data_IF_240500884761
#
_entry.id   IF_240500884761
#
_cell.length_a   1.000
_cell.length_b   1.000
_cell.length_c   1.000
_cell.angle_alpha   90.00
_cell.angle_beta   90.00
_cell.angle_gamma   90.00
#
_symmetry.space_group_name_H-M   'P 1'
#
loop_
_entity.id
_entity.type
_entity.pdbx_description
1 polymer ?
#
# COMPACT_ATOMS: atom_id res chain seq x y z
N UNK A 1 -1.51 16.71 -27.26
CA UNK A 1 -2.21 17.84 -27.21
C UNK A 1 -2.86 18.44 -26.07
N UNK A 2 -2.35 19.16 -25.93
CA UNK A 2 -2.85 20.26 -24.01
C UNK A 2 -4.13 20.40 -24.36
N UNK A 3 -5.14 20.49 -23.62
CA UNK A 3 -6.63 20.80 -23.61
C UNK A 3 -5.76 22.29 -22.90
N UNK A 4 -6.33 23.26 -23.64
CA UNK A 4 -6.59 24.44 -23.57
C UNK A 4 -8.12 25.28 -23.04
N UNK A 5 -7.95 25.28 -21.58
CA UNK A 5 -9.11 25.97 -21.08
C UNK A 5 -10.05 27.04 -21.91
N UNK A 6 -11.44 27.51 -22.31
CA UNK A 6 -12.33 27.85 -22.32
C UNK A 6 -11.65 29.17 -21.64
N UNK A 7 -10.37 29.69 -22.18
CA UNK A 7 -10.03 31.60 -21.13
C UNK A 7 -10.72 32.61 -21.67
N UNK A 8 -11.60 32.98 -21.08
CA UNK A 8 -11.80 34.24 -21.66
C UNK A 8 -10.58 35.55 -21.83
N UNK A 9 -10.41 36.21 -22.41
CA UNK A 9 -9.76 37.23 -23.08
C UNK A 9 -8.71 37.88 -21.72
N UNK A 10 -9.50 37.89 -20.53
CA UNK A 10 -8.88 38.56 -19.31
C UNK A 10 -8.05 37.78 -18.45
N UNK A 11 -8.40 36.46 -18.63
CA UNK A 11 -7.80 35.18 -17.28
C UNK A 11 -6.48 35.07 -18.09
N UNK A 12 -5.91 35.58 -18.87
CA UNK A 12 -4.39 35.28 -19.89
C UNK A 12 -3.70 35.35 -18.86
N UNK A 13 -3.88 36.27 -18.45
CA UNK A 13 -2.56 37.06 -17.17
C UNK A 13 -2.13 36.19 -15.66
N UNK A 14 -3.45 35.51 -15.25
CA UNK A 14 -3.33 34.52 -14.07
C UNK A 14 -2.86 33.71 -14.30
N UNK A 15 -1.68 33.42 -12.89
CA UNK A 15 -0.44 32.02 -13.40
C UNK A 15 -1.73 30.81 -12.72
N UNK A 16 -3.04 30.92 -12.18
CA UNK A 16 -3.52 30.51 -11.42
C UNK A 16 -4.65 29.34 -12.91
N UNK A 17 -4.04 29.64 -14.52
CA UNK A 17 -4.91 29.18 -15.77
C UNK A 17 -3.43 28.77 -16.79
N UNK A 18 -2.26 28.30 -15.58
CA UNK A 18 -1.87 27.92 -16.75
C UNK A 18 -1.16 26.80 -16.10
N UNK A 19 -0.97 25.33 -17.01
CA UNK A 19 -0.93 24.57 -16.88
C UNK A 19 0.56 24.39 -16.47
N UNK A 20 0.43 23.95 -15.19
CA UNK A 20 2.23 23.45 -14.71
C UNK A 20 2.10 21.71 -14.94
N UNK A 21 3.48 21.48 -15.15
CA UNK A 21 3.81 20.25 -15.17
C UNK A 21 4.04 19.64 -13.54
N UNK A 22 5.01 18.30 -13.92
CA UNK A 22 4.60 17.82 -12.35
C UNK A 22 5.88 18.10 -11.93
N UNK A 23 7.10 18.79 -12.42
CA UNK A 23 8.34 19.02 -12.44
C UNK A 23 8.55 20.43 -11.97
N UNK A 24 7.38 21.42 -13.11
CA UNK A 24 7.46 22.47 -12.39
C UNK A 24 6.97 23.27 -11.17
N UNK A 25 6.39 21.75 -10.44
CA UNK A 25 5.19 22.36 -9.56
C UNK A 25 6.04 21.68 -7.89
N UNK A 26 7.31 20.88 -8.77
CA UNK A 26 7.80 20.38 -7.44
C UNK A 26 7.29 19.72 -6.75
N UNK A 27 5.97 19.05 -7.45
CA UNK A 27 5.35 17.76 -7.19
C UNK A 27 6.05 16.94 -7.20
N UNK A 28 6.90 15.70 -7.06
CA UNK A 28 8.11 14.96 -6.90
C UNK A 28 7.00 14.03 -7.84
N UNK A 29 7.07 13.43 -8.94
CA UNK A 29 5.63 12.95 -9.57
C UNK A 29 5.08 11.66 -9.41
N UNK A 30 4.27 12.06 -8.35
CA UNK A 30 3.55 11.31 -7.41
C UNK A 30 2.40 11.28 -7.98
N UNK A 31 1.82 10.24 -8.34
CA UNK A 31 0.03 9.58 -9.16
C UNK A 31 -0.53 9.82 -7.73
N UNK A 32 -1.29 10.46 -7.78
CA UNK A 32 -2.18 10.18 -6.60
C UNK A 32 -3.23 9.32 -7.19
N UNK A 33 -3.82 8.44 -6.30
CA UNK A 33 -5.18 7.39 -6.61
C UNK A 33 -6.30 8.19 -6.25
N UNK A 34 -7.34 8.65 -6.92
CA UNK A 34 -8.36 8.36 -6.77
C UNK A 34 -9.20 6.95 -6.85
N UNK A 35 -10.74 7.20 -6.31
CA UNK A 35 -11.59 5.81 -6.52
C UNK A 35 -11.32 5.21 -8.12
N UNK A 36 -11.46 6.13 -9.03
CA UNK A 36 -11.59 5.51 -10.59
C UNK A 36 -10.03 5.57 -11.21
N UNK A 37 -9.77 6.63 -10.51
CA UNK A 37 -8.72 7.19 -11.55
C UNK A 37 -7.23 7.35 -10.84
N UNK A 38 -6.01 7.13 -11.43
CA UNK A 38 -4.53 7.82 -10.70
C UNK A 38 -4.21 8.86 -12.00
N UNK A 39 -4.24 10.25 -10.67
CA UNK A 39 -3.57 11.71 -11.17
C UNK A 39 -2.72 11.56 -11.57
N UNK A 40 -1.61 12.06 -12.32
CA UNK A 40 0.01 12.72 -12.55
C UNK A 40 -0.56 13.84 -11.56
N UNK A 41 0.94 14.55 -11.66
CA UNK A 41 1.29 15.36 -10.52
C UNK A 41 1.42 16.92 -11.47
N UNK A 42 1.03 16.80 -12.33
CA UNK A 42 0.88 17.97 -13.52
C UNK A 42 -0.55 18.38 -13.36
N UNK A 43 -0.93 19.44 -13.71
CA UNK A 43 -2.27 20.14 -13.31
C UNK A 43 -2.31 21.65 -13.39
N UNK A 44 -3.65 22.54 -13.24
CA UNK A 44 -3.31 23.71 -12.41
C UNK A 44 -3.82 23.94 -11.26
N UNK A 45 -2.91 24.83 -10.22
CA UNK A 45 -2.81 25.05 -9.20
C UNK A 45 -3.08 26.38 -8.87
N UNK A 46 -3.79 26.32 -7.58
CA UNK A 46 -4.65 27.62 -6.93
C UNK A 46 -3.70 27.34 -5.39
N UNK A 47 -2.95 28.17 -5.10
CA UNK A 47 -2.21 28.59 -3.62
C UNK A 47 -3.31 29.46 -3.35
N UNK A 48 -3.97 28.81 -2.24
CA UNK A 48 -4.84 29.57 -1.29
C UNK A 48 -3.85 29.85 0.23
N UNK A 49 -3.64 31.72 0.55
CA UNK A 49 -2.90 32.11 1.70
C UNK A 49 -3.57 33.21 1.58
N UNK A 50 -3.98 33.56 3.19
CA UNK A 50 -4.28 34.70 3.32
C UNK A 50 -5.69 34.78 4.24
N UNK A 51 -6.30 36.05 4.43
CA UNK A 51 -6.96 36.06 5.33
C UNK A 51 -8.76 35.97 4.68
N UNK A 52 -9.44 35.26 5.26
CA UNK A 52 -10.90 34.26 4.93
C UNK A 52 -11.84 35.41 3.97
N UNK A 53 -11.98 36.80 4.14
CA UNK A 53 -12.54 37.96 3.35
C UNK A 53 -11.50 37.81 1.78
N UNK A 54 -10.41 37.71 1.70
CA UNK A 54 -9.70 37.52 0.42
C UNK A 54 -9.78 36.47 -0.01
N UNK A 55 -9.82 35.06 0.37
CA UNK A 55 -9.98 33.66 -0.07
C UNK A 55 -11.00 33.37 -0.87
N UNK A 56 -12.41 34.04 0.07
CA UNK A 56 -13.82 34.37 -0.43
C UNK A 56 -13.94 34.90 -1.52
N UNK A 57 -13.32 36.03 -1.80
CA UNK A 57 -13.25 36.82 -3.01
C UNK A 57 -12.57 35.92 -4.14
N UNK A 58 -11.43 35.56 -3.85
CA UNK A 58 -10.62 34.80 -4.86
C UNK A 58 -11.44 33.23 -5.18
N UNK A 59 -12.22 32.88 -4.47
CA UNK A 59 -13.06 31.63 -5.01
C UNK A 59 -14.32 32.39 -5.74
N UNK A 60 -14.50 33.46 -5.80
CA UNK A 60 -15.36 33.87 -6.16
C UNK A 60 -15.44 34.29 -7.82
N UNK A 61 -14.13 35.02 -7.86
CA UNK A 61 -13.39 35.17 -9.24
C UNK A 61 -13.70 33.87 -9.81
N UNK A 62 -12.67 32.56 -9.39
CA UNK A 62 -12.30 31.79 -10.06
C UNK A 62 -13.89 31.45 -10.41
N UNK A 63 -14.87 31.11 -9.62
CA UNK A 63 -16.79 30.44 -9.72
C UNK A 63 -16.79 30.88 -10.87
N UNK A 64 -16.86 32.62 -11.21
CA UNK A 64 -17.79 33.70 -12.52
C UNK A 64 -16.30 33.45 -13.30
N UNK A 65 -15.11 32.80 -13.80
CA UNK A 65 -14.19 32.46 -14.85
C UNK A 65 -14.60 31.27 -14.70
N UNK A 66 -15.07 30.10 -14.42
CA UNK A 66 -15.53 29.20 -14.59
C UNK A 66 -14.45 27.76 -14.53
N UNK A 67 -13.26 28.81 -13.60
CA UNK A 67 -11.99 27.53 -13.49
C UNK A 67 -12.41 25.50 -13.04
N UNK A 68 -13.66 25.87 -12.65
CA UNK A 68 -13.78 24.53 -12.60
C UNK A 68 -15.07 24.26 -13.64
N UNK A 69 -14.92 23.54 -14.89
CA UNK A 69 -15.47 23.33 -15.89
C UNK A 69 -16.07 21.61 -16.12
N UNK A 70 -16.40 21.70 -16.79
CA UNK A 70 -17.43 20.33 -17.56
C UNK A 70 -16.13 19.43 -17.95
N UNK A 71 -14.70 19.46 -18.24
CA UNK A 71 -13.57 19.20 -18.30
C UNK A 71 -12.55 18.75 -17.20
N UNK A 72 -13.07 19.29 -16.41
CA UNK A 72 -12.54 18.86 -14.89
C UNK A 72 -12.34 17.63 -14.50
N UNK A 73 -11.48 16.59 -14.87
CA UNK A 73 -11.90 15.60 -14.09
C UNK A 73 -11.53 15.26 -12.32
N UNK A 74 -11.17 15.72 -11.90
CA UNK A 74 -10.73 16.08 -10.26
C UNK A 74 -10.20 17.54 -9.94
N UNK A 75 -10.29 17.35 -9.47
CA UNK A 75 -10.26 18.59 -8.09
C UNK A 75 -9.45 18.48 -6.68
N UNK A 76 -8.46 18.50 -6.75
CA UNK A 76 -7.62 17.96 -5.18
C UNK A 76 -7.25 19.21 -4.45
N UNK A 77 -7.64 18.65 -3.47
CA UNK A 77 -7.06 19.72 -2.12
C UNK A 77 -6.49 19.10 -1.08
N UNK A 78 -5.12 19.72 -1.08
CA UNK A 78 -3.67 19.51 -0.17
C UNK A 78 -3.51 20.75 0.73
N UNK A 79 -3.89 19.82 1.99
CA UNK A 79 -2.74 20.89 3.53
C UNK A 79 -2.58 20.53 4.40
N UNK A 80 -1.10 20.98 4.83
CA UNK A 80 -0.49 19.89 5.89
C UNK A 80 -1.17 20.68 7.37
N UNK A 81 -0.79 20.18 8.20
CA UNK A 81 -1.58 20.63 9.59
C UNK A 81 -0.82 19.85 10.76
N UNK A 82 0.09 20.60 11.53
CA UNK A 82 0.94 20.16 12.54
C UNK A 82 0.18 20.36 13.95
N UNK A 83 0.44 19.20 14.38
CA UNK A 83 0.18 19.39 16.23
C UNK A 83 1.42 19.08 17.56
N UNK A 84 1.22 20.27 17.55
CA UNK A 84 2.17 20.47 18.64
C UNK A 84 2.23 19.45 19.62
N UNK A 85 1.42 19.55 20.22
CA UNK A 85 1.36 18.44 21.48
C UNK A 85 1.99 17.36 21.24
N UNK A 86 1.68 16.37 20.27
CA UNK A 86 1.49 15.17 19.90
C UNK A 86 3.24 15.26 18.86
N UNK A 87 3.87 16.43 18.58
CA UNK A 87 5.03 16.32 17.59
C UNK A 87 4.56 16.03 16.46
N UNK A 88 3.54 15.65 15.52
CA UNK A 88 2.84 15.00 14.29
C UNK A 88 2.72 15.84 13.69
N UNK A 89 3.04 15.96 12.03
CA UNK A 89 2.52 16.96 11.01
C UNK A 89 1.13 15.75 10.46
N UNK A 90 0.21 15.79 9.98
CA UNK A 90 -0.62 15.39 9.00
C UNK A 90 -1.36 16.24 7.92
N UNK A 91 -0.53 15.28 6.51
CA UNK A 91 -0.98 15.28 5.16
C UNK A 91 -2.48 15.23 4.98
N UNK A 92 -3.18 16.57 4.65
CA UNK A 92 -4.78 15.76 4.27
C UNK A 92 -4.74 16.02 2.69
N UNK A 93 -5.29 15.13 1.55
CA UNK A 93 -5.81 15.19 0.53
C UNK A 93 -7.17 15.50 0.46
N UNK A 94 -7.73 15.80 -0.06
CA UNK A 94 -9.24 15.60 -0.79
C UNK A 94 -9.57 15.49 -1.89
N UNK A 95 -9.64 14.47 -2.59
CA UNK A 95 -9.58 14.03 -3.85
C UNK A 95 -11.13 14.66 -4.32
N UNK A 96 -11.59 15.17 -5.00
CA UNK A 96 -13.19 15.33 -5.36
C UNK A 96 -12.81 15.04 -6.85
N UNK A 97 -13.80 13.16 -7.39
CA UNK A 97 -13.23 13.02 -9.01
C UNK A 97 -14.63 13.19 -9.34
N UNK A 98 -14.77 13.70 -10.72
CA UNK A 98 -16.13 14.14 -11.26
C UNK A 98 -16.61 12.96 -12.40
N UNK A 99 -17.15 12.24 -12.00
CA UNK A 99 -17.45 10.83 -13.08
C UNK A 99 -18.76 11.25 -13.09
N UNK A 100 -19.43 10.55 -14.74
CA UNK A 100 -20.45 11.07 -15.29
C UNK A 100 -21.71 11.12 -14.73
N UNK A 101 -21.99 10.86 -13.34
CA UNK A 101 -23.45 11.10 -12.49
C UNK A 101 -22.70 11.72 -11.10
N UNK A 102 -22.04 12.12 -10.63
CA UNK A 102 -21.94 12.84 -10.32
C UNK A 102 -20.15 13.34 -9.13
N UNK A 103 -20.39 13.73 -7.91
CA UNK A 103 -18.87 13.62 -7.56
C UNK A 103 -18.99 12.51 -6.37
N UNK A 104 -17.61 11.92 -6.55
CA UNK A 104 -17.04 10.78 -5.66
C UNK A 104 -15.33 11.60 -4.96
N UNK A 105 -15.94 11.73 -3.50
CA UNK A 105 -14.88 12.25 -2.58
C UNK A 105 -13.87 11.11 -2.28
N UNK A 106 -12.70 11.21 -2.17
CA UNK A 106 -11.88 10.40 -1.65
C UNK A 106 -10.98 11.50 -0.67
N UNK A 107 -11.17 10.62 0.30
CA UNK A 107 -10.16 11.64 2.15
C UNK A 107 -8.83 10.54 2.24
N UNK A 108 -7.82 11.42 2.41
CA UNK A 108 -6.65 10.74 2.38
C UNK A 108 -5.92 11.43 3.40
N UNK A 109 -5.62 10.88 4.57
CA UNK A 109 -4.78 11.40 5.66
C UNK A 109 -3.32 10.47 6.08
N UNK A 110 -2.47 11.17 6.09
CA UNK A 110 -1.34 10.75 6.34
C UNK A 110 -0.48 11.23 7.20
N UNK A 111 -0.15 10.51 8.36
CA UNK A 111 0.58 11.28 9.58
C UNK A 111 2.15 10.70 9.26
N UNK A 112 3.52 12.12 9.64
CA UNK A 112 4.38 11.30 9.94
C UNK A 112 4.91 12.17 11.21
N UNK A 113 5.52 11.77 11.97
CA UNK A 113 6.72 12.62 12.78
C UNK A 113 7.68 12.52 11.88
N UNK A 114 8.08 14.28 12.06
CA UNK A 114 9.24 14.82 11.36
C UNK A 114 10.51 14.36 13.01
N UNK A 115 10.71 14.82 13.75
CA UNK A 115 11.62 15.09 14.82
C UNK A 115 11.12 13.90 15.79
N UNK A 116 12.07 13.52 16.32
CA UNK A 116 12.64 12.53 17.45
C UNK A 116 11.92 13.19 18.58
N UNK A 117 11.34 12.69 19.75
CA UNK A 117 10.83 13.36 20.52
C UNK A 117 12.47 12.99 21.01
N UNK A 118 13.31 14.27 21.94
CA UNK A 118 14.10 13.49 22.79
C UNK A 118 13.32 12.89 24.47
N UNK A 119 12.58 12.27 24.52
CA UNK A 119 12.48 11.67 26.06
C UNK A 119 13.46 10.58 25.71
N UNK A 120 12.71 9.40 26.66
CA UNK A 120 12.58 8.45 27.35
C UNK A 120 12.90 7.12 26.23
N UNK A 121 11.94 7.16 25.76
CA UNK A 121 11.50 6.75 24.40
C UNK A 121 11.94 6.62 23.41
N UNK A 122 12.51 8.02 22.87
CA UNK A 122 13.80 8.32 21.63
C UNK A 122 14.83 7.41 22.29
N UNK A 123 15.29 7.66 23.09
CA UNK A 123 16.54 7.03 23.16
C UNK A 123 16.45 5.24 23.74
N UNK A 124 15.51 4.92 23.81
CA UNK A 124 15.46 3.66 24.02
C UNK A 124 15.34 3.14 22.08
N UNK A 125 14.41 3.90 21.67
CA UNK A 125 14.96 3.87 20.08
C UNK A 125 15.75 3.58 19.00
N UNK A 126 16.71 4.78 19.96
CA UNK A 126 17.89 4.95 18.63
C UNK A 126 19.15 3.50 18.84
N UNK A 127 18.86 3.45 20.98
CA UNK A 127 19.76 2.19 21.50
C UNK A 127 19.15 0.69 20.58
N UNK A 128 17.68 0.46 19.93
CA UNK A 128 17.18 -0.55 18.88
C UNK A 128 17.51 -0.45 17.68
N UNK A 129 18.03 0.87 17.60
CA UNK A 129 18.53 0.79 16.23
C UNK A 129 20.07 0.69 15.90
N UNK A 130 20.91 1.13 16.72
CA UNK A 130 21.91 0.83 16.98
C UNK A 130 22.46 -0.23 17.13
N UNK A 131 21.78 -1.10 17.93
CA UNK A 131 21.68 -2.47 18.37
C UNK A 131 21.51 -3.31 16.59
N UNK A 132 20.54 -2.83 16.09
CA UNK A 132 19.81 -3.20 14.87
C UNK A 132 21.00 -3.60 13.86
N UNK A 133 21.88 -2.42 13.58
CA UNK A 133 22.77 -2.17 12.98
C UNK A 133 24.05 -3.27 13.43
N UNK A 134 24.22 -3.33 14.37
CA UNK A 134 25.38 -4.53 14.80
C UNK A 134 24.70 -5.62 14.16
N UNK A 135 23.91 -6.13 14.74
CA UNK A 135 23.36 -7.41 14.45
C UNK A 135 23.40 -7.71 12.78
N UNK A 136 23.24 -6.81 12.42
CA UNK A 136 22.97 -6.79 10.83
C UNK A 136 24.15 -7.41 10.23
N UNK A 137 25.36 -6.07 10.93
CA UNK A 137 26.15 -6.86 9.99
C UNK A 137 27.65 -7.94 10.57
N UNK A 138 26.98 -8.56 12.28
CA UNK A 138 27.36 -9.97 12.89
C UNK A 138 26.84 -10.83 11.73
N UNK A 139 25.32 -10.89 11.41
CA UNK A 139 24.75 -11.75 10.40
C UNK A 139 24.89 -11.94 8.91
N UNK A 140 25.73 -10.47 8.61
CA UNK A 140 26.77 -11.00 7.60
C UNK A 140 27.54 -11.21 7.84
N UNK A 141 28.73 -11.09 8.28
CA UNK A 141 30.10 -11.90 8.56
C UNK A 141 29.62 -13.32 8.60
N UNK A 142 28.59 -14.02 9.37
CA UNK A 142 27.91 -15.29 9.93
C UNK A 142 28.17 -15.55 8.34
N UNK A 143 27.00 -15.26 7.53
CA UNK A 143 26.70 -15.86 6.42
C UNK A 143 27.52 -15.81 5.10
N UNK A 144 28.38 -15.11 5.47
CA UNK A 144 29.85 -15.22 4.50
C UNK A 144 30.54 -16.93 5.35
N UNK A 145 31.12 -16.19 5.97
CA UNK A 145 31.43 -17.63 7.05
C UNK A 145 30.77 -18.95 7.03
N UNK A 146 29.69 -19.12 6.90
CA UNK A 146 28.91 -20.11 6.41
C UNK A 146 29.08 -20.50 4.58
N UNK A 147 28.51 -19.75 4.47
CA UNK A 147 28.55 -19.67 2.52
C UNK A 147 30.27 -20.22 2.12
N UNK A 148 31.31 -19.78 2.77
CA UNK A 148 32.80 -20.58 2.59
C UNK A 148 32.96 -21.59 3.33
N UNK A 149 32.26 -21.76 3.75
CA UNK A 149 32.65 -22.88 4.68
C UNK A 149 31.79 -24.39 3.93
N UNK A 150 30.67 -24.15 3.70
CA UNK A 150 29.75 -25.05 2.70
C UNK A 150 29.80 -25.07 1.12
N UNK A 151 30.57 -24.02 0.95
CA UNK A 151 30.10 -23.78 -0.61
C UNK A 151 29.38 -23.46 -1.25
N UNK A 152 29.08 -22.72 -2.24
CA UNK A 152 27.84 -22.35 -3.04
C UNK A 152 26.98 -23.24 -3.51
N UNK A 153 27.52 -24.52 -4.04
CA UNK A 153 26.25 -25.24 -4.52
C UNK A 153 25.88 -25.92 -3.37
N UNK A 154 26.33 -26.37 -2.21
CA UNK A 154 25.57 -26.86 -0.67
C UNK A 154 24.68 -25.35 -0.01
N UNK A 155 25.19 -24.86 0.21
CA UNK A 155 24.59 -23.47 0.41
C UNK A 155 23.41 -23.15 0.01
N UNK A 156 23.07 -23.03 -1.30
CA UNK A 156 22.21 -22.92 -2.10
C UNK A 156 20.93 -24.19 -1.76
N UNK A 157 21.55 -25.27 -1.39
CA UNK A 157 20.35 -26.43 -1.35
C UNK A 157 19.06 -26.30 -0.02
N UNK A 158 20.11 -25.25 0.86
CA UNK A 158 19.25 -25.63 2.48
C UNK A 158 18.31 -24.03 2.73
N UNK A 159 16.94 -24.19 2.34
CA UNK A 159 16.49 -23.39 1.89
C UNK A 159 16.08 -22.33 3.33
N UNK A 160 17.05 -22.51 4.68
CA UNK A 160 16.98 -21.73 5.75
C UNK A 160 18.09 -20.61 5.31
N UNK A 161 19.15 -21.13 4.52
CA UNK A 161 19.89 -20.42 4.24
C UNK A 161 19.47 -19.07 3.05
N UNK A 162 18.68 -19.76 2.42
CA UNK A 162 18.17 -18.52 1.78
C UNK A 162 17.09 -17.80 2.41
N UNK A 163 16.66 -17.89 3.34
CA UNK A 163 15.71 -17.33 4.21
C UNK A 163 17.14 -16.11 4.67
N UNK A 164 17.99 -16.36 5.24
CA UNK A 164 19.21 -15.83 5.73
C UNK A 164 19.17 -14.65 4.72
N UNK A 165 19.58 -15.09 3.11
CA UNK A 165 20.10 -13.89 2.29
C UNK A 165 18.80 -13.05 2.34
N UNK A 166 17.88 -13.49 1.94
CA UNK A 166 16.37 -12.37 1.94
C UNK A 166 16.61 -11.53 3.33
N UNK A 167 16.63 -11.75 4.87
CA UNK A 167 16.76 -11.31 5.61
C UNK A 167 17.60 -10.49 5.71
N UNK A 168 19.10 -10.69 5.52
CA UNK A 168 20.06 -9.58 5.29
C UNK A 168 19.92 -8.89 3.99
N UNK A 169 19.36 -8.63 2.74
CA UNK A 169 19.21 -8.41 2.11
C UNK A 169 17.91 -7.35 2.24
N UNK A 170 16.62 -7.38 2.79
CA UNK A 170 15.69 -6.41 3.34
C UNK A 170 16.47 -5.44 4.12
N UNK A 171 17.29 -5.90 5.14
CA UNK A 171 17.75 -5.26 6.50
C UNK A 171 18.80 -4.55 5.83
N UNK A 172 19.65 -4.44 4.68
CA UNK A 172 20.58 -3.63 3.91
C UNK A 172 20.37 -2.61 3.49
N UNK A 173 18.53 -2.62 2.95
CA UNK A 173 17.67 -2.17 2.59
C UNK A 173 16.69 -1.00 3.66
N UNK A 174 16.50 -1.52 4.37
CA UNK A 174 16.26 -0.82 6.01
C UNK A 174 17.33 0.37 6.26
N UNK A 175 18.25 -0.19 6.38
CA UNK A 175 19.60 1.03 6.93
C UNK A 175 19.54 1.90 5.68
N UNK A 176 19.40 1.41 4.27
CA UNK A 176 19.55 2.54 3.19
C UNK A 176 18.57 3.90 3.37
N UNK A 177 17.36 3.20 3.43
CA UNK A 177 16.14 3.94 3.80
C UNK A 177 16.04 4.97 4.78
N UNK A 178 16.68 3.83 6.34
CA UNK A 178 16.58 5.14 7.04
C UNK A 178 17.49 6.34 7.03
N UNK A 179 18.51 6.09 6.22
CA UNK A 179 19.83 7.48 5.52
C UNK A 179 18.81 8.17 4.82
N UNK A 180 18.47 7.78 4.20
CA UNK A 180 17.68 8.83 3.21
C UNK A 180 16.63 9.73 4.10
N UNK A 181 15.56 8.90 4.24
CA UNK A 181 14.36 9.19 5.60
C UNK A 181 15.34 10.53 6.67
N UNK A 182 16.18 10.19 7.03
CA UNK A 182 16.88 10.74 8.07
C UNK A 182 17.00 12.31 6.92
N UNK A 183 17.91 12.57 5.83
CA UNK A 183 18.55 13.33 5.17
C UNK A 183 17.08 14.06 4.81
N UNK A 184 15.98 13.35 4.41
CA UNK A 184 14.59 14.56 4.12
C UNK A 184 14.11 14.55 4.78
N UNK A 185 14.13 14.71 6.04
CA UNK A 185 13.36 14.89 7.46
C UNK A 185 14.54 16.25 7.62
N UNK A 186 15.83 16.42 7.87
CA UNK A 186 16.55 17.15 7.69
C UNK A 186 16.29 18.46 7.25
N UNK A 187 16.43 18.23 5.28
CA UNK A 187 15.91 18.99 4.99
C UNK A 187 14.67 19.95 4.92
N UNK A 188 13.44 18.95 5.06
CA UNK A 188 12.61 19.27 5.57
C UNK A 188 12.42 20.48 6.20
N UNK A 189 12.87 20.06 7.59
CA UNK A 189 12.67 20.69 9.09
C UNK A 189 13.40 22.14 8.76
N UNK A 190 15.22 22.02 7.90
CA UNK A 190 15.31 23.63 7.63
C UNK A 190 14.40 24.17 6.70
N UNK A 191 13.50 23.94 6.24
CA UNK A 191 12.53 25.01 5.09
C UNK A 191 11.58 24.93 6.33
N UNK A 192 11.25 24.60 7.06
CA UNK A 192 9.73 24.50 7.76
C UNK A 192 10.71 25.88 9.00
N UNK A 193 11.89 25.98 8.86
CA UNK A 193 12.14 26.88 9.89
C UNK A 193 12.63 28.01 9.44
N UNK A 194 12.68 28.68 7.84
CA UNK A 194 13.11 29.12 7.02
C UNK A 194 11.48 29.95 6.83
N UNK A 195 10.73 29.14 6.74
CA UNK A 195 9.28 29.56 6.45
C UNK A 195 8.56 30.40 7.12
N UNK A 196 8.67 29.62 8.70
CA UNK A 196 8.33 30.01 9.92
C UNK A 196 6.31 29.22 9.56
N UNK A 197 6.51 28.47 8.87
CA UNK A 197 5.17 27.26 8.91
C UNK A 197 4.40 28.38 7.68
N UNK A 198 4.61 29.31 7.34
CA UNK A 198 3.96 29.98 6.82
C UNK A 198 3.99 29.93 5.04
N UNK A 199 3.96 28.73 4.49
CA UNK A 199 4.34 28.50 2.99
C UNK A 199 3.98 27.08 2.87
N UNK A 200 3.54 26.98 2.17
CA UNK A 200 3.45 25.80 1.51
C UNK A 200 4.36 24.57 1.26
N UNK A 201 4.79 23.34 2.38
CA UNK A 201 6.14 22.13 1.95
C UNK A 201 5.42 21.33 1.53
N UNK A 202 5.88 20.62 0.90
CA UNK A 202 5.65 19.32 -0.13
C UNK A 202 6.08 18.29 1.19
N UNK A 203 5.63 18.10 1.92
CA UNK A 203 5.74 16.76 2.88
C UNK A 203 5.85 15.08 2.04
N UNK A 204 5.05 15.20 1.03
CA UNK A 204 4.60 13.71 0.61
C UNK A 204 5.91 13.31 0.39
N UNK A 205 7.06 13.80 -0.62
CA UNK A 205 8.23 12.79 -0.79
C UNK A 205 8.81 12.44 0.91
N UNK A 206 8.74 12.77 1.30
CA UNK A 206 9.19 12.45 3.00
C UNK A 206 8.37 10.84 3.27
N UNK A 207 6.65 11.51 3.27
CA UNK A 207 5.95 10.51 3.63
C UNK A 207 6.51 9.31 2.67
N UNK A 208 6.42 9.65 1.30
CA UNK A 208 6.80 8.24 0.82
C UNK A 208 7.36 6.84 1.52
N UNK A 209 8.90 7.94 1.42
CA UNK A 209 9.93 7.72 1.73
C UNK A 209 9.65 6.66 3.05
N UNK A 210 8.61 7.01 3.89
CA UNK A 210 8.53 6.46 5.61
C UNK A 210 7.28 5.22 5.30
N UNK A 211 6.77 5.54 4.35
CA UNK A 211 5.90 4.22 3.91
C UNK A 211 6.91 3.35 3.54
N UNK A 212 7.96 3.72 2.40
CA UNK A 212 8.50 1.96 2.17
C UNK A 212 9.67 1.67 3.41
N UNK A 213 10.28 2.68 4.05
CA UNK A 213 10.81 2.21 5.45
C UNK A 213 9.88 0.99 6.03
N UNK A 214 8.63 1.73 6.20
CA UNK A 214 7.59 1.11 7.61
C UNK A 214 7.43 -0.20 6.53
N UNK A 215 6.97 -0.46 5.43
CA UNK A 215 6.86 -1.58 5.04
C UNK A 215 8.30 -2.35 4.60
N UNK A 216 9.64 -2.22 4.15
CA UNK A 216 10.65 -3.00 4.48
C UNK A 216 10.62 -3.34 5.82
N UNK A 217 10.50 -2.71 6.93
CA UNK A 217 10.80 -3.20 8.38
C UNK A 217 9.96 -4.40 8.88
N UNK A 218 8.48 -4.05 8.25
CA UNK A 218 7.77 -5.01 8.56
C UNK A 218 7.86 -6.40 8.03
N UNK A 219 8.59 -6.21 6.35
CA UNK A 219 8.87 -7.41 5.83
C UNK A 219 10.24 -7.82 6.57
N UNK A 220 11.26 -7.40 7.02
CA UNK A 220 11.86 -7.74 7.65
C UNK A 220 11.84 -8.48 9.03
N UNK A 221 10.88 -8.04 9.53
CA UNK A 221 10.62 -8.50 10.93
C UNK A 221 9.81 -9.85 10.78
N UNK A 222 8.89 -10.05 9.88
CA UNK A 222 8.28 -11.07 9.08
C UNK A 222 9.70 -11.96 8.70
N UNK A 223 10.76 -11.91 8.13
CA UNK A 223 11.61 -12.98 7.62
C UNK A 223 12.45 -13.48 9.02
N UNK A 224 12.56 -12.21 9.66
CA UNK A 224 13.57 -12.64 11.16
C UNK A 224 12.44 -13.60 12.26
N UNK A 225 11.15 -13.10 11.93
CA UNK A 225 10.39 -14.26 13.30
C UNK A 225 9.91 -15.90 12.35
N UNK A 226 10.39 -15.37 10.91
CA UNK A 226 10.47 -17.35 10.40
C UNK A 226 11.68 -17.93 10.61
N UNK A 227 12.78 -17.13 11.22
CA UNK A 227 14.27 -17.77 11.55
C UNK A 227 13.83 -18.47 13.01
N UNK A 228 12.59 -18.49 13.70
CA UNK A 228 12.15 -18.96 14.97
C UNK A 228 11.81 -20.06 14.54
N UNK A 229 11.55 -20.07 13.51
CA UNK A 229 10.77 -21.62 12.99
C UNK A 229 11.64 -22.66 13.04
N UNK A 230 13.10 -22.04 12.38
CA UNK A 230 14.60 -23.19 12.35
C UNK A 230 14.45 -23.64 13.82
N UNK A 231 15.00 -22.69 14.79
CA UNK A 231 14.80 -22.95 16.49
C UNK A 231 14.04 -24.45 16.48
N UNK A 232 12.71 -23.93 16.67
CA UNK A 232 11.66 -24.86 16.79
C UNK A 232 12.02 -26.50 16.51
N UNK A 233 12.34 -26.64 15.06
CA UNK A 233 12.90 -27.87 14.22
C UNK A 233 14.06 -28.69 14.81
N UNK A 234 14.21 -28.41 16.11
CA UNK A 234 15.50 -28.83 17.01
C UNK A 234 14.38 -30.11 17.43
N UNK A 235 12.82 -29.73 17.75
CA UNK A 235 11.87 -30.44 18.64
C UNK A 235 11.39 -31.62 17.68
N UNK A 236 11.14 -32.75 18.34
CA UNK A 236 11.16 -34.04 17.37
C UNK A 236 9.41 -33.77 17.13
N UNK A 237 9.08 -32.91 17.72
CA UNK A 237 7.34 -32.71 16.58
C UNK A 237 6.93 -31.97 16.04
N UNK A 238 8.28 -30.86 15.72
CA UNK A 238 8.44 -30.07 14.64
C UNK A 238 8.69 -30.67 13.55
N UNK A 239 9.94 -32.25 13.74
CA UNK A 239 10.38 -32.61 12.77
C UNK A 239 9.15 -33.50 12.01
N UNK A 240 8.67 -33.77 12.60
CA UNK A 240 7.48 -34.54 12.37
C UNK A 240 6.50 -33.97 11.54
N UNK A 241 6.28 -32.77 11.77
CA UNK A 241 5.38 -31.94 10.87
C UNK A 241 5.92 -31.46 9.81
N UNK A 242 7.00 -31.13 9.81
CA UNK A 242 8.11 -31.03 8.33
C UNK A 242 8.45 -31.78 7.43
N UNK A 243 8.07 -32.95 8.35
CA UNK A 243 8.61 -34.18 7.13
C UNK A 243 7.02 -34.66 6.35
N UNK A 244 6.18 -34.52 7.21
CA UNK A 244 4.47 -34.66 6.93
C UNK A 244 4.03 -34.00 5.87
N UNK A 245 4.60 -32.59 6.20
CA UNK A 245 4.43 -31.35 4.84
C UNK A 245 4.66 -31.52 3.82
N UNK A 246 6.21 -32.09 4.02
CA UNK A 246 7.18 -32.55 2.81
C UNK A 246 6.56 -33.88 1.94
N UNK A 247 5.82 -34.21 2.70
CA UNK A 247 5.38 -35.61 1.62
C UNK A 247 3.69 -35.41 1.34
N UNK A 248 3.77 -34.31 1.86
CA UNK A 248 2.05 -33.61 1.48
C UNK A 248 2.27 -32.82 0.27
N UNK A 249 3.36 -32.24 0.08
CA UNK A 249 3.90 -31.04 -1.07
C UNK A 249 3.24 -31.14 -2.29
N UNK A 250 3.52 -32.63 -3.15
CA UNK A 250 2.78 -32.73 -3.97
C UNK A 250 1.20 -32.96 -4.41
N UNK A 251 0.72 -33.31 -3.53
CA UNK A 251 -0.77 -33.66 -3.15
C UNK A 251 -1.29 -32.19 -3.27
N UNK A 252 -0.85 -31.36 -1.82
CA UNK A 252 -1.16 -30.11 -1.63
C UNK A 252 -0.49 -29.02 -2.95
N UNK A 253 0.36 -29.28 -4.08
CA UNK A 253 0.39 -28.32 -5.04
C UNK A 253 -0.45 -28.97 -6.25
N UNK A 254 -0.79 -29.82 -6.20
CA UNK A 254 -1.92 -30.08 -7.16
C UNK A 254 -3.37 -29.54 -6.37
N UNK A 255 -3.75 -29.78 -5.49
CA UNK A 255 -5.01 -29.20 -4.73
C UNK A 255 -4.94 -27.75 -4.73
N UNK A 256 -4.07 -27.14 -4.68
CA UNK A 256 -3.45 -25.40 -4.75
C UNK A 256 -4.18 -24.82 -6.43
N UNK A 257 -3.33 -25.81 -7.25
CA UNK A 257 -3.59 -25.18 -8.81
C UNK A 257 -5.10 -25.51 -9.09
N UNK A 258 -6.01 -26.46 -8.59
CA UNK A 258 -7.48 -26.41 -9.01
C UNK A 258 -7.89 -25.95 -8.38
N UNK A 259 -7.81 -25.06 -6.74
CA UNK A 259 -8.45 -24.40 -5.91
C UNK A 259 -7.88 -23.23 -7.01
N UNK A 260 -6.93 -22.75 -7.44
CA UNK A 260 -6.64 -21.58 -8.19
C UNK A 260 -7.91 -21.25 -9.28
N UNK A 261 -7.45 -22.47 -10.09
CA UNK A 261 -8.33 -22.71 -11.83
C UNK A 261 -9.52 -22.28 -10.93
N UNK A 262 -10.53 -23.13 -10.73
CA UNK A 262 -11.90 -22.65 -10.01
C UNK A 262 -12.21 -21.49 -9.05
N UNK A 263 -11.33 -20.94 -7.94
CA UNK A 263 -11.32 -19.59 -8.10
C UNK A 263 -11.48 -19.01 -9.26
N UNK A 264 -10.35 -18.76 -9.70
CA UNK A 264 -10.08 -17.80 -11.02
C UNK A 264 -11.49 -17.58 -11.59
N UNK A 265 -11.93 -18.41 -12.15
CA UNK A 265 -13.32 -18.90 -12.93
C UNK A 265 -14.64 -18.53 -12.44
N UNK A 266 -14.48 -18.28 -11.01
CA UNK A 266 -15.74 -17.97 -10.08
C UNK A 266 -15.42 -16.24 -10.26
N UNK A 267 -14.06 -15.84 -9.95
CA UNK A 267 -13.77 -14.07 -9.78
C UNK A 267 -14.25 -13.75 -11.47
N UNK A 268 -13.66 -14.35 -12.56
CA UNK A 268 -14.13 -13.84 -13.83
C UNK A 268 -16.09 -14.04 -13.84
N UNK A 269 -16.40 -14.91 -13.54
CA UNK A 269 -17.71 -14.70 -13.61
C UNK A 269 -18.47 -13.95 -12.61
N UNK A 270 -18.06 -13.50 -11.64
CA UNK A 270 -18.65 -12.20 -10.35
C UNK A 270 -18.53 -11.00 -11.19
N UNK A 271 -16.97 -11.12 -11.59
CA UNK A 271 -16.59 -9.41 -12.15
C UNK A 271 -17.58 -9.33 -13.35
N UNK A 272 -17.94 -10.26 -14.12
CA UNK A 272 -18.92 -9.69 -15.81
C UNK A 272 -20.11 -9.90 -15.64
N UNK A 273 -20.58 -10.60 -14.47
CA UNK A 273 -22.09 -10.15 -14.13
C UNK A 273 -22.44 -9.25 -12.87
N UNK A 274 -21.53 -8.71 -11.97
CA UNK A 274 -21.85 -8.04 -10.57
C UNK A 274 -20.52 -6.30 -11.20
N UNK A 275 -20.39 -6.11 -12.10
CA UNK A 275 -19.23 -5.03 -11.91
C UNK A 275 -20.51 -3.86 -12.09
N UNK A 276 -21.14 -4.12 -12.84
CA UNK A 276 -22.19 -3.39 -13.00
C UNK A 276 -23.06 -2.33 -11.95
N UNK A 277 -23.57 -3.73 -11.32
CA UNK A 277 -24.70 -3.26 -10.27
C UNK A 277 -23.94 -3.23 -8.65
N UNK A 278 -22.88 -3.52 -9.32
CA UNK A 278 -22.63 -3.76 -7.16
C UNK A 278 -20.67 -3.13 -6.90
N UNK A 279 -20.87 -2.07 -6.22
CA UNK A 279 -19.28 -1.04 -6.22
C UNK A 279 -18.28 -1.96 -5.68
N UNK A 280 -18.71 -3.25 -4.92
CA UNK A 280 -17.72 -4.60 -4.36
C UNK A 280 -16.81 -5.07 -5.45
N UNK A 281 -17.36 -5.02 -6.49
CA UNK A 281 -17.47 -6.12 -7.95
C UNK A 281 -16.90 -4.90 -9.49
N UNK A 282 -16.25 -3.93 -8.79
CA UNK A 282 -15.97 -2.34 -9.19
C UNK A 282 -14.68 -3.37 -10.89
N UNK A 283 -14.18 -3.27 -10.15
CA UNK A 283 -12.57 -3.90 -10.21
C UNK A 283 -11.91 -5.16 -9.77
N UNK A 284 -11.35 -5.54 -10.82
CA UNK A 284 -10.67 -7.39 -10.68
C UNK A 284 -10.14 -7.55 -9.23
N UNK A 285 -9.30 -6.58 -8.41
CA UNK A 285 -8.97 -6.59 -7.31
C UNK A 285 -10.06 -6.88 -6.41
N UNK A 286 -11.14 -5.80 -6.51
CA UNK A 286 -11.98 -6.10 -5.47
C UNK A 286 -12.99 -7.15 -5.43
N UNK A 287 -13.59 -7.80 -6.62
CA UNK A 287 -13.56 -8.57 -7.17
C UNK A 287 -13.06 -9.98 -6.14
N UNK A 288 -11.31 -10.50 -6.66
CA UNK A 288 -11.02 -11.36 -5.81
C UNK A 288 -11.34 -11.12 -4.45
N UNK A 289 -10.74 -9.66 -3.96
CA UNK A 289 -10.96 -9.87 -2.72
C UNK A 289 -12.73 -10.21 -1.93
N UNK A 290 -13.66 -9.77 -2.50
CA UNK A 290 -14.92 -9.69 -2.41
C UNK A 290 -15.18 -11.46 -2.49
N UNK A 291 -14.39 -11.95 -3.35
CA UNK A 291 -15.17 -13.49 -3.80
C UNK A 291 -13.99 -14.28 -2.92
N UNK A 292 -13.22 -13.57 -2.35
CA UNK A 292 -12.61 -15.00 -1.37
C UNK A 292 -13.22 -14.48 0.01
N UNK A 293 -13.41 -12.89 0.45
CA UNK A 293 -14.42 -13.20 1.32
C UNK A 293 -15.64 -14.08 1.56
N UNK A 294 -16.51 -14.23 0.16
CA UNK A 294 -17.27 -14.49 -0.04
C UNK A 294 -17.04 -16.44 0.23
N UNK A 295 -16.06 -16.92 0.04
CA UNK A 295 -15.56 -18.22 0.01
C UNK A 295 -14.74 -18.67 1.71
N UNK A 296 -14.78 -17.70 2.76
CA UNK A 296 -14.47 -17.56 4.08
C UNK A 296 -15.98 -17.56 4.70
N UNK A 297 -16.96 -17.13 4.13
CA UNK A 297 -18.40 -16.93 4.86
C UNK A 297 -19.01 -15.39 4.77
N UNK A 298 -18.03 -14.58 4.48
CA UNK A 298 -18.21 -13.32 4.79
C UNK A 298 -19.19 -12.80 3.38
N UNK A 299 -20.24 -12.34 3.35
CA UNK A 299 -20.89 -12.29 2.31
C UNK A 299 -22.63 -11.77 2.35
N UNK A 300 -23.02 -10.89 1.76
CA UNK A 300 -24.23 -10.06 2.02
C UNK A 300 -25.06 -10.96 0.76
N UNK A 301 -25.87 -12.33 1.11
CA UNK A 301 -26.66 -12.44 0.03
C UNK A 301 -28.03 -12.01 -0.56
N UNK A 302 -28.53 -10.80 0.32
CA UNK A 302 -29.31 -9.77 -0.12
C UNK A 302 -28.76 -8.91 -0.89
N UNK A 303 -27.59 -8.73 -1.07
CA UNK A 303 -27.10 -7.70 -1.85
C UNK A 303 -26.93 -8.08 -3.16
N UNK A 304 -26.63 -9.23 -3.28
CA UNK A 304 -26.34 -10.19 -4.37
C UNK A 304 -27.32 -10.53 -5.26
N UNK A 305 -28.55 -11.06 -4.79
CA UNK A 305 -29.77 -11.34 -5.06
C UNK A 305 -30.39 -9.89 -5.18
N UNK A 306 -30.41 -8.78 -4.84
CA UNK A 306 -30.89 -7.69 -5.49
C UNK A 306 -30.62 -6.99 -6.70
N UNK A 307 -28.78 -7.13 -6.74
CA UNK A 307 -28.42 -7.21 -7.70
C UNK A 307 -28.61 -8.05 -9.30
N UNK A 308 -28.46 -9.52 -9.06
CA UNK A 308 -28.46 -10.25 -9.90
C UNK A 308 -28.95 -11.55 -9.29
N UNK A 309 -30.09 -12.36 -9.65
CA UNK A 309 -30.93 -13.23 -8.88
C UNK A 309 -29.90 -14.58 -9.13
N UNK A 310 -29.79 -14.63 -10.64
CA UNK A 310 -29.00 -16.24 -11.43
C UNK A 310 -27.68 -15.60 -10.39
N UNK A 311 -27.25 -14.78 -10.55
CA UNK A 311 -25.44 -14.68 -9.80
C UNK A 311 -25.81 -15.62 -8.30
N UNK A 312 -27.05 -15.01 -7.53
CA UNK A 312 -27.10 -15.55 -6.12
C UNK A 312 -27.23 -16.83 -6.26
N UNK A 313 -27.86 -17.67 -7.26
CA UNK A 313 -27.92 -19.15 -7.06
C UNK A 313 -26.67 -19.74 -7.75
N UNK A 314 -25.51 -18.94 -8.61
CA UNK A 314 -24.47 -19.53 -8.83
C UNK A 314 -23.62 -19.32 -7.40
N UNK A 315 -23.84 -18.58 -6.62
CA UNK A 315 -22.81 -18.48 -5.12
C UNK A 315 -22.84 -19.93 -4.62
N UNK A 316 -24.49 -20.27 -4.46
CA UNK A 316 -24.38 -21.77 -3.71
C UNK A 316 -23.48 -22.76 -4.61
N UNK A 317 -23.69 -22.95 -6.04
CA UNK A 317 -22.30 -23.80 -6.70
C UNK A 317 -20.87 -23.26 -6.12
N UNK A 318 -21.04 -22.70 -6.01
CA UNK A 318 -19.64 -21.97 -5.65
C UNK A 318 -19.23 -22.24 -4.41
N UNK A 319 -19.95 -21.90 -3.16
CA UNK A 319 -20.26 -22.52 -2.00
C UNK A 319 -19.67 -24.07 -1.62
N UNK A 320 -20.57 -24.55 -2.41
CA UNK A 320 -20.44 -26.38 -2.40
C UNK A 320 -19.49 -26.38 -2.66
N UNK A 321 -18.78 -26.14 -4.17
CA UNK A 321 -17.15 -26.52 -5.21
C UNK A 321 -16.47 -26.07 -3.95
N UNK A 322 -16.58 -24.75 -3.49
CA UNK A 322 -15.01 -24.66 -2.36
C UNK A 322 -15.18 -25.33 -1.36
N UNK A 323 -16.63 -25.93 -0.65
CA UNK A 323 -16.50 -26.81 0.44
C UNK A 323 -16.06 -28.63 0.14
N UNK A 324 -16.57 -28.79 -1.44
CA UNK A 324 -16.05 -29.97 -1.39
C UNK A 324 -14.44 -30.02 -1.64
N UNK A 325 -13.75 -29.13 -2.56
CA UNK A 325 -11.91 -28.45 -2.47
C UNK A 325 -11.41 -29.09 -1.24
N UNK A 326 -12.28 -28.14 -0.10
CA UNK A 326 -11.66 -28.63 1.34
C UNK A 326 -12.04 -29.84 2.19
N UNK A 327 -13.06 -30.37 1.30
CA UNK A 327 -13.46 -32.17 1.98
C UNK A 327 -12.30 -32.96 1.19
N UNK A 328 -11.75 -32.68 -0.07
CA UNK A 328 -11.05 -33.47 -0.41
C UNK A 328 -9.76 -33.55 0.12
N UNK A 329 -9.11 -32.08 0.39
CA UNK A 329 -7.67 -31.94 1.03
C UNK A 329 -7.87 -32.35 2.58
N UNK A 330 -9.47 -32.49 3.06
CA UNK A 330 -9.10 -33.11 4.30
C UNK A 330 -8.71 -34.87 4.18
N UNK A 331 -10.03 -35.42 3.21
CA UNK A 331 -9.26 -36.78 2.99
C UNK A 331 -8.31 -37.33 2.45
N UNK A 332 -7.27 -36.46 2.12
CA UNK A 332 -6.20 -36.96 1.47
C UNK A 332 -4.93 -36.29 2.51
N UNK A 333 -5.32 -35.19 3.96
CA UNK A 333 -4.46 -35.58 4.73
C UNK A 333 -4.69 -36.49 5.79
N UNK A 334 -5.68 -37.33 5.77
CA UNK A 334 -5.98 -37.73 6.50
C UNK A 334 -5.66 -39.30 6.09
N UNK A 335 -5.49 -39.88 4.97
CA UNK A 335 -5.00 -40.69 4.17
C UNK A 335 -3.28 -41.03 5.14
N UNK A 336 -2.81 -39.65 4.63
CA UNK A 336 -1.40 -39.36 4.89
C UNK A 336 -0.86 -39.28 6.19
N UNK A 337 -2.06 -39.07 7.09
CA UNK A 337 -1.61 -39.76 8.97
C UNK A 337 -1.93 -40.68 9.26
N UNK A 338 -2.99 -41.55 7.93
CA UNK A 338 -2.76 -43.14 8.42
C UNK A 338 -2.03 -44.44 7.75
N UNK A 339 -0.94 -43.46 6.91
CA UNK A 339 0.16 -44.65 6.32
C UNK A 339 1.52 -44.19 7.70
#
# INVERSE_FOLDING_TARGET
MGWLPLIHENCTRMTEYEYQTAEQREANNLNLGGSYHIYSGGGYELRMKGQIKKLNNKIKTLQENNWIDNRTRALITEFSVYNAQANLFGVVKIVAEFVGGGISPVFRIDIIRLTRVMDLGGYIVTACELFFVFATFYYVLNTIATLKSLGPKNFFKDAWNMVDIVTIFFSLVVMGLWVIKNLEVIKLTKQIKRTGGNAFIPIEKTMQINSYYDYTVSFTVFTSMLKFCRLLSFQKAFKQIAATIKLCFIGLSTFVVEFVIVFGSFCCFFFFILSANLRNFLDINHTVQNTLAMAIGKFNFGALRAANEGAAWIFFAFSSKILYLIYKLYMFLLQLLST
#
